data_IF_858122258936
#
_entry.id   IF_858122258936
#
_cell.length_a   1.000
_cell.length_b   1.000
_cell.length_c   1.000
_cell.angle_alpha   90.00
_cell.angle_beta   90.00
_cell.angle_gamma   90.00
#
_symmetry.space_group_name_H-M   'P 1'
#
loop_
_entity.id
_entity.type
_entity.pdbx_description
1 polymer ?
#
# COMPACT_ATOMS: atom_id res chain seq x y z
N UNK A 1 36.64 -17.83 -14.72
CA UNK A 1 35.89 -16.20 -13.63
C UNK A 1 35.00 -15.85 -14.94
N UNK A 2 33.39 -15.23 -14.09
CA UNK A 2 32.34 -14.97 -14.98
C UNK A 2 32.41 -13.68 -15.10
N UNK A 3 32.16 -13.30 -16.66
CA UNK A 3 32.18 -11.81 -16.71
C UNK A 3 30.78 -11.69 -17.00
N UNK A 4 30.67 -10.41 -16.35
CA UNK A 4 29.04 -9.66 -16.28
C UNK A 4 29.48 -8.52 -17.59
N UNK A 5 28.24 -8.24 -18.22
CA UNK A 5 28.60 -7.24 -19.48
C UNK A 5 27.00 -6.91 -19.66
N UNK A 6 27.47 -5.03 -19.74
CA UNK A 6 25.99 -4.45 -19.39
C UNK A 6 25.86 -3.08 -20.56
N UNK A 7 25.15 -2.89 -21.07
CA UNK A 7 25.18 -1.96 -22.14
C UNK A 7 23.65 -1.07 -22.30
N UNK A 8 23.50 0.11 -22.27
CA UNK A 8 22.04 0.47 -22.36
C UNK A 8 21.53 1.15 -24.06
N UNK A 9 20.65 0.96 -24.30
CA UNK A 9 20.02 1.95 -25.45
C UNK A 9 18.80 2.84 -25.16
N UNK A 10 19.17 4.13 -25.31
CA UNK A 10 17.73 4.90 -24.77
C UNK A 10 17.67 5.80 -26.64
N UNK A 11 16.26 6.13 -26.09
CA UNK A 11 16.00 7.09 -27.60
C UNK A 11 14.87 6.29 -28.03
N UNK A 12 14.74 7.13 -29.02
CA UNK A 12 13.25 6.84 -30.39
C UNK A 12 13.20 5.31 -30.64
N UNK A 13 12.27 5.17 -30.64
CA UNK A 13 12.10 3.77 -31.29
C UNK A 13 13.35 3.23 -32.22
N UNK A 14 12.62 3.89 -33.45
CA UNK A 14 13.92 3.89 -35.22
C UNK A 14 15.01 4.08 -34.60
N UNK A 15 15.93 4.86 -34.57
CA UNK A 15 16.80 4.98 -33.82
C UNK A 15 17.51 3.61 -33.04
N UNK A 16 16.94 3.36 -32.35
CA UNK A 16 17.21 1.88 -31.10
C UNK A 16 17.04 0.90 -32.18
N UNK A 17 15.95 0.63 -33.19
CA UNK A 17 16.24 -0.44 -34.72
C UNK A 17 17.35 -0.44 -35.40
N UNK A 18 17.66 0.98 -35.59
CA UNK A 18 18.58 0.89 -36.38
C UNK A 18 19.79 0.61 -36.40
N UNK A 19 20.24 1.64 -34.72
CA UNK A 19 21.32 0.67 -34.37
C UNK A 19 21.82 -0.85 -33.91
N UNK A 20 20.50 -1.52 -33.83
CA UNK A 20 20.65 -3.16 -33.44
C UNK A 20 20.99 -3.69 -34.85
N UNK A 21 20.23 -3.11 -35.68
CA UNK A 21 20.46 -3.56 -36.80
C UNK A 21 21.76 -3.64 -37.43
N UNK A 22 22.79 -2.62 -36.83
CA UNK A 22 23.78 -2.09 -37.41
C UNK A 22 25.02 -2.82 -36.35
N UNK A 23 24.91 -2.97 -35.24
CA UNK A 23 25.85 -3.53 -34.18
C UNK A 23 25.47 -4.87 -33.60
N UNK A 24 26.01 -5.84 -33.17
CA UNK A 24 26.09 -7.14 -32.17
C UNK A 24 26.64 -7.37 -30.86
N UNK A 25 26.71 -8.27 -30.60
CA UNK A 25 27.48 -8.66 -29.35
C UNK A 25 28.58 -8.51 -29.34
N UNK A 26 29.51 -7.96 -30.49
CA UNK A 26 31.21 -8.26 -30.44
C UNK A 26 31.33 -6.55 -30.88
N UNK A 27 30.69 -6.05 -31.46
CA UNK A 27 30.91 -4.32 -31.28
C UNK A 27 30.00 -3.12 -30.05
N UNK A 28 29.78 -4.20 -29.60
CA UNK A 28 28.64 -3.17 -28.43
C UNK A 28 29.37 -2.77 -27.39
N UNK A 29 29.44 -1.33 -27.15
CA UNK A 29 30.07 -0.80 -26.11
C UNK A 29 29.93 -0.98 -24.65
N UNK A 30 30.20 -2.38 -24.37
CA UNK A 30 30.52 -2.59 -23.26
C UNK A 30 30.71 -2.20 -21.55
N UNK A 31 29.92 -1.73 -20.61
CA UNK A 31 30.54 -1.81 -19.30
C UNK A 31 30.57 -3.00 -18.59
N UNK A 32 31.78 -3.18 -17.99
CA UNK A 32 31.65 -4.23 -17.40
C UNK A 32 31.36 -4.02 -15.87
N UNK A 33 30.70 -5.01 -15.24
CA UNK A 33 29.99 -5.16 -14.15
C UNK A 33 30.75 -6.03 -12.97
N UNK A 34 30.55 -5.89 -12.00
CA UNK A 34 31.03 -6.34 -10.72
C UNK A 34 29.99 -6.95 -9.51
N UNK A 35 28.99 -7.97 -10.10
CA UNK A 35 27.37 -7.59 -8.79
C UNK A 35 28.57 -8.47 -8.12
N UNK A 36 27.90 -7.48 -6.79
CA UNK A 36 28.45 -7.92 -5.41
C UNK A 36 27.08 -8.13 -4.44
N UNK A 37 27.37 -9.18 -3.79
CA UNK A 37 26.33 -9.34 -2.40
C UNK A 37 25.76 -7.76 -1.79
N UNK A 38 24.66 -8.20 -1.17
CA UNK A 38 23.52 -8.85 -1.39
C UNK A 38 23.02 -9.10 -2.23
N UNK A 39 22.60 -7.76 -3.23
CA UNK A 39 21.76 -7.57 -4.45
C UNK A 39 22.38 -7.81 -6.00
N UNK A 40 23.68 -8.20 -5.75
CA UNK A 40 23.88 -8.44 -7.19
C UNK A 40 23.43 -7.93 -8.06
N UNK A 41 23.79 -6.53 -8.20
CA UNK A 41 22.97 -4.91 -9.26
C UNK A 41 23.57 -5.11 -10.60
N UNK A 42 22.47 -5.66 -11.40
CA UNK A 42 23.11 -5.60 -13.17
C UNK A 42 22.86 -5.02 -13.73
N UNK A 43 23.12 -3.19 -12.75
CA UNK A 43 23.01 -2.27 -13.61
C UNK A 43 24.41 -1.48 -13.00
N UNK A 44 24.72 -0.25 -14.28
CA UNK A 44 26.03 0.28 -13.38
C UNK A 44 25.23 1.07 -11.71
N UNK A 45 25.98 1.70 -11.08
CA UNK A 45 25.57 2.25 -10.00
C UNK A 45 26.65 2.74 -9.19
N UNK A 46 26.42 4.16 -8.79
CA UNK A 46 27.26 5.24 -8.09
C UNK A 46 27.10 4.42 -6.78
N UNK A 47 28.54 4.39 -6.11
CA UNK A 47 28.67 3.63 -4.74
C UNK A 47 29.53 4.41 -3.77
N UNK A 48 29.85 5.55 -4.20
CA UNK A 48 30.52 6.39 -3.56
C UNK A 48 30.34 6.72 -2.33
N UNK A 49 28.84 6.67 -1.75
CA UNK A 49 27.87 6.93 -0.89
C UNK A 49 27.81 5.95 0.05
N UNK A 50 27.41 4.62 -0.97
CA UNK A 50 27.32 3.28 -0.02
C UNK A 50 27.86 3.18 1.14
N UNK A 51 28.54 3.50 1.51
CA UNK A 51 29.78 3.06 2.69
C UNK A 51 28.65 3.92 3.82
N UNK A 52 28.31 5.10 3.81
CA UNK A 52 27.47 6.02 4.40
C UNK A 52 26.19 5.64 4.40
N UNK A 53 25.80 5.74 3.27
CA UNK A 53 24.42 4.87 3.38
C UNK A 53 23.81 3.50 4.52
N UNK A 54 24.80 2.56 4.05
CA UNK A 54 25.02 1.30 4.78
C UNK A 54 24.67 1.48 6.61
N UNK A 55 25.32 2.74 6.87
CA UNK A 55 25.44 3.37 8.21
C UNK A 55 24.02 3.47 8.97
N UNK A 56 23.01 3.21 8.02
CA UNK A 56 21.60 4.10 8.06
C UNK A 56 20.59 2.95 8.61
N UNK A 57 20.06 2.38 9.34
CA UNK A 57 18.43 1.52 9.66
C UNK A 57 18.02 1.41 8.83
N UNK A 58 17.43 0.47 8.19
CA UNK A 58 16.86 -0.10 7.69
C UNK A 58 15.41 -0.11 8.03
N UNK A 59 14.60 0.87 7.85
CA UNK A 59 13.34 0.85 8.24
C UNK A 59 12.50 -0.18 8.86
N UNK A 60 12.49 -1.47 8.08
CA UNK A 60 11.82 -2.45 8.50
C UNK A 60 12.91 -3.13 9.52
N UNK A 61 13.54 -2.78 9.56
CA UNK A 61 14.52 -2.98 10.91
C UNK A 61 14.36 -2.39 12.67
N UNK A 62 14.03 -1.06 12.34
CA UNK A 62 13.29 -0.06 13.01
C UNK A 62 12.37 -0.12 13.61
N UNK A 63 11.16 -0.02 12.29
CA UNK A 63 9.58 -0.73 12.78
C UNK A 63 9.08 -1.97 11.95
N UNK A 64 9.75 -2.78 12.80
CA UNK A 64 9.43 -4.50 11.83
C UNK A 64 7.53 -4.30 11.73
N UNK A 65 7.03 -4.10 12.47
CA UNK A 65 5.43 -4.56 12.37
C UNK A 65 5.19 -3.61 10.96
N UNK A 66 4.95 -4.06 9.65
CA UNK A 66 4.72 -2.86 8.93
C UNK A 66 4.10 -3.81 7.63
N UNK A 67 3.35 -2.84 6.63
CA UNK A 67 2.57 -3.68 5.30
C UNK A 67 2.02 -2.88 4.33
N UNK A 68 1.38 -2.91 3.47
CA UNK A 68 0.94 -1.96 2.48
C UNK A 68 -0.71 -1.83 2.92
N UNK A 69 -0.88 -0.31 2.34
CA UNK A 69 -2.26 0.19 2.46
C UNK A 69 -2.80 -1.04 1.70
N UNK A 70 -4.50 -0.27 2.31
CA UNK A 70 -5.45 -1.18 1.58
C UNK A 70 -5.57 -1.00 0.63
N UNK A 71 -5.93 -2.39 0.05
CA UNK A 71 -6.52 -2.94 -1.86
C UNK A 71 -8.50 -2.89 -2.23
N UNK A 72 -8.91 -1.70 -2.77
CA UNK A 72 -10.19 -2.28 -2.63
C UNK A 72 -10.68 -2.65 -3.83
N UNK A 73 -9.89 -2.80 -5.21
CA UNK A 73 -10.11 -3.59 -5.86
C UNK A 73 -11.45 -2.74 -6.65
N UNK A 74 -12.01 -1.52 -6.44
CA UNK A 74 -13.43 -1.36 -6.84
C UNK A 74 -13.26 0.29 -6.00
N UNK A 75 -12.40 1.20 -6.10
CA UNK A 75 -12.48 2.36 -5.52
C UNK A 75 -13.79 3.70 -5.61
N UNK A 76 -14.38 3.54 -6.57
CA UNK A 76 -15.60 3.91 -6.79
C UNK A 76 -16.95 3.61 -6.05
N UNK A 77 -16.85 1.92 -5.27
CA UNK A 77 -17.86 1.79 -4.60
C UNK A 77 -17.39 1.93 -3.24
N UNK A 78 -16.00 1.81 -2.98
CA UNK A 78 -15.78 1.38 -1.64
C UNK A 78 -15.06 2.86 -0.68
N UNK A 79 -14.61 3.79 -1.03
CA UNK A 79 -14.16 5.27 -1.47
C UNK A 79 -15.15 5.94 -1.83
N UNK A 80 -15.75 7.08 -0.32
CA UNK A 80 -16.75 7.87 -0.66
C UNK A 80 -15.96 9.36 0.25
N UNK A 81 -16.76 10.88 -0.36
CA UNK A 81 -16.12 11.91 -0.23
C UNK A 81 -16.88 12.09 1.33
N UNK A 82 -18.00 11.58 1.85
CA UNK A 82 -18.57 11.67 3.30
C UNK A 82 -18.81 10.48 3.93
N UNK A 83 -18.94 10.59 4.98
CA UNK A 83 -19.41 9.46 5.60
C UNK A 83 -20.97 8.89 5.29
N UNK A 84 -21.72 10.11 5.33
CA UNK A 84 -22.98 9.32 4.77
C UNK A 84 -23.11 9.08 3.33
N UNK A 85 -22.46 9.47 2.51
CA UNK A 85 -22.37 8.76 1.04
C UNK A 85 -22.17 7.45 1.06
N UNK A 86 -20.74 6.93 1.91
CA UNK A 86 -20.35 6.05 2.22
C UNK A 86 -21.53 4.92 2.60
N UNK A 87 -22.09 5.75 3.67
CA UNK A 87 -22.98 4.92 4.63
C UNK A 87 -24.32 4.32 3.71
N UNK A 88 -24.68 5.45 2.72
CA UNK A 88 -25.63 5.45 1.99
C UNK A 88 -25.25 3.88 1.16
N UNK A 89 -24.08 4.40 0.08
CA UNK A 89 -23.81 3.40 -0.36
C UNK A 89 -23.41 1.88 0.28
N UNK A 90 -23.00 1.63 1.38
CA UNK A 90 -23.27 0.15 2.08
C UNK A 90 -24.91 -0.22 1.87
N UNK A 91 -25.55 0.84 2.62
CA UNK A 91 -26.95 0.27 2.73
C UNK A 91 -27.74 -0.53 1.67
N UNK A 92 -27.31 0.50 0.32
CA UNK A 92 -28.00 -0.13 -0.92
C UNK A 92 -27.23 -0.89 -1.39
N UNK A 93 -26.18 -1.15 -1.51
CA UNK A 93 -25.29 -2.19 -2.07
C UNK A 93 -25.37 -3.32 -1.67
N UNK A 94 -25.70 -3.50 -0.30
CA UNK A 94 -25.45 -4.89 0.74
C UNK A 94 -27.59 -5.66 0.29
N UNK A 95 -28.41 -4.83 0.45
CA UNK A 95 -29.60 -5.05 -0.06
C UNK A 95 -30.17 -5.52 -1.53
N UNK A 96 -29.08 -5.11 -2.30
CA UNK A 96 -29.52 -5.14 -3.99
C UNK A 96 -28.90 -6.45 -4.43
N UNK A 97 -30.00 -7.40 -5.19
CA UNK A 97 -29.41 -8.33 -6.12
C UNK A 97 -28.09 -8.01 -6.48
N UNK A 98 -27.32 -9.44 -6.69
CA UNK A 98 -25.99 -8.84 -7.64
C UNK A 98 -25.64 -8.44 -8.68
N UNK A 99 -26.65 -8.96 -9.63
CA UNK A 99 -26.44 -8.13 -11.13
C UNK A 99 -26.82 -6.84 -11.24
N UNK A 100 -28.15 -6.45 -10.36
CA UNK A 100 -28.56 -5.62 -10.25
C UNK A 100 -27.46 -4.45 -9.18
N UNK A 101 -26.90 -4.99 -8.84
CA UNK A 101 -25.39 -4.11 -7.67
C UNK A 101 -24.51 -3.87 -9.14
N UNK A 102 -24.13 -4.95 -9.68
CA UNK A 102 -23.13 -5.12 -10.54
C UNK A 102 -23.34 -3.94 -11.88
N UNK A 103 -24.63 -3.25 -12.18
CA UNK A 103 -24.76 -2.78 -12.98
C UNK A 103 -25.09 -1.05 -12.36
N UNK A 104 -25.41 -0.95 -11.27
CA UNK A 104 -25.69 0.40 -10.90
C UNK A 104 -24.33 0.48 -10.26
N UNK A 105 -23.66 0.26 -9.81
CA UNK A 105 -22.45 0.34 -9.59
C UNK A 105 -21.20 0.28 -10.07
N UNK A 106 -21.53 -0.12 -11.39
CA UNK A 106 -20.54 -0.10 -12.77
C UNK A 106 -19.42 -1.11 -12.54
N UNK A 107 -19.75 -2.08 -11.50
CA UNK A 107 -18.58 -3.33 -11.17
C UNK A 107 -17.62 -3.28 -11.94
N UNK A 108 -17.92 -4.00 -13.38
CA UNK A 108 -17.50 -4.85 -14.48
C UNK A 108 -17.36 -6.34 -14.08
N UNK A 109 -17.01 -7.06 -14.67
CA UNK A 109 -17.14 -8.82 -14.09
C UNK A 109 -15.95 -8.92 -13.11
N UNK A 110 -16.31 -9.98 -12.54
CA UNK A 110 -15.28 -10.44 -11.51
C UNK A 110 -14.24 -10.83 -11.56
N UNK A 111 -13.01 -10.33 -10.91
CA UNK A 111 -11.78 -10.57 -10.66
C UNK A 111 -11.79 -11.87 -9.87
N UNK A 112 -10.79 -12.74 -9.72
CA UNK A 112 -10.00 -13.68 -9.67
C UNK A 112 -10.35 -13.16 -7.56
N UNK A 113 -10.07 -12.26 -6.84
CA UNK A 113 -10.00 -11.70 -5.80
C UNK A 113 -10.98 -10.94 -5.30
N UNK A 114 -12.24 -10.93 -5.61
CA UNK A 114 -12.97 -9.70 -5.67
C UNK A 114 -14.62 -10.18 -6.31
N UNK A 115 -15.22 -10.46 -5.93
CA UNK A 115 -16.50 -10.82 -6.26
C UNK A 115 -17.83 -10.19 -5.75
N UNK A 116 -18.87 -9.52 -6.68
CA UNK A 116 -20.05 -8.74 -6.08
C UNK A 116 -21.01 -9.55 -5.12
N UNK A 117 -20.95 -10.83 -5.17
CA UNK A 117 -21.61 -11.95 -4.08
C UNK A 117 -20.89 -11.85 -2.78
N UNK A 118 -19.12 -11.79 -2.80
CA UNK A 118 -18.38 -12.04 -1.48
C UNK A 118 -18.74 -10.89 -1.00
N UNK A 119 -18.68 -9.94 -1.77
CA UNK A 119 -18.56 -7.94 -1.00
C UNK A 119 -20.19 -7.74 -0.68
N UNK A 120 -21.14 -8.42 -1.31
CA UNK A 120 -22.60 -8.41 -0.18
C UNK A 120 -22.37 -9.18 0.91
N UNK A 121 -21.63 -10.52 0.91
CA UNK A 121 -21.42 -11.43 2.37
C UNK A 121 -20.81 -10.72 3.13
N UNK A 122 -19.84 -10.11 2.97
CA UNK A 122 -18.80 -9.53 4.10
C UNK A 122 -19.96 -8.04 4.14
N UNK A 123 -20.28 -7.55 3.60
CA UNK A 123 -21.02 -6.08 3.96
C UNK A 123 -22.43 -6.79 4.99
N UNK A 124 -22.73 -7.68 5.04
CA UNK A 124 -24.28 -8.90 5.26
C UNK A 124 -23.72 -9.33 6.77
N UNK A 125 -22.46 -9.56 7.32
CA UNK A 125 -22.26 -10.66 8.12
C UNK A 125 -22.49 -9.71 9.27
N UNK A 126 -22.91 -10.45 10.16
CA UNK A 126 -23.92 -9.40 11.47
C UNK A 126 -24.45 -8.47 10.89
N UNK A 127 -25.34 -7.86 9.62
CA UNK A 127 -25.82 -6.59 9.27
C UNK A 127 -24.57 -5.84 8.99
N UNK A 128 -25.55 -4.64 8.34
CA UNK A 128 -24.00 -3.67 8.15
C UNK A 128 -24.44 -2.34 9.48
N UNK A 129 -23.48 -2.32 9.93
CA UNK A 129 -23.30 -1.20 10.90
C UNK A 129 -22.15 -0.13 10.55
N UNK A 130 -23.27 1.05 10.76
CA UNK A 130 -22.30 2.44 10.76
C UNK A 130 -20.93 2.72 11.10
N UNK A 131 -20.71 1.72 12.61
CA UNK A 131 -19.72 2.21 13.14
C UNK A 131 -18.28 1.21 12.34
N UNK A 132 -18.45 0.67 11.04
CA UNK A 132 -17.29 0.53 10.37
C UNK A 132 -17.10 1.33 9.48
N UNK A 133 -17.77 2.38 9.36
CA UNK A 133 -17.67 3.34 7.88
C UNK A 133 -16.50 4.33 9.14
N UNK A 134 -15.52 4.81 8.12
CA UNK A 134 -13.98 5.06 9.12
C UNK A 134 -13.29 5.94 8.11
N UNK A 135 -12.74 7.29 8.27
CA UNK A 135 -11.71 7.94 7.35
C UNK A 135 -10.76 6.95 7.00
N UNK A 136 -10.21 7.04 5.99
CA UNK A 136 -8.99 6.56 5.20
C UNK A 136 -8.17 7.83 4.06
N UNK A 137 -6.98 7.72 4.36
CA UNK A 137 -6.14 8.45 3.68
C UNK A 137 -6.05 8.42 2.16
N UNK A 138 -6.77 8.84 0.74
CA UNK A 138 -7.16 7.94 -0.52
C UNK A 138 -5.73 8.34 -1.21
N UNK A 139 -5.46 9.72 -1.00
CA UNK A 139 -4.31 10.41 -1.50
C UNK A 139 -3.98 11.15 -1.06
N UNK A 140 -2.52 11.99 -1.24
CA UNK A 140 -1.97 13.35 -1.02
C UNK A 140 -2.78 14.19 -0.07
N UNK A 141 -3.32 14.24 1.41
CA UNK A 141 -4.06 15.52 1.90
C UNK A 141 -5.81 15.28 1.27
N UNK A 142 -6.07 14.31 0.85
CA UNK A 142 -7.71 13.42 0.40
C UNK A 142 -7.84 12.97 1.17
N UNK A 143 -7.93 12.93 2.04
CA UNK A 143 -8.86 11.57 3.45
C UNK A 143 -10.61 11.97 3.36
N UNK A 144 -11.17 10.61 2.64
CA UNK A 144 -11.90 10.09 2.06
C UNK A 144 -12.39 8.88 3.55
N UNK A 145 -14.11 8.49 2.86
CA UNK A 145 -14.42 7.43 3.56
C UNK A 145 -14.99 6.02 3.12
N UNK A 146 -14.48 4.70 4.02
CA UNK A 146 -14.65 3.80 3.55
C UNK A 146 -15.18 2.95 4.31
N UNK A 147 -15.70 1.92 4.54
CA UNK A 147 -16.65 0.79 5.15
C UNK A 147 -15.39 -0.64 4.83
N UNK A 148 -15.01 -0.75 6.49
CA UNK A 148 -14.00 -1.65 6.67
C UNK A 148 -14.15 -2.85 7.62
N UNK A 149 -14.56 -3.79 7.03
CA UNK A 149 -14.67 -5.24 7.91
C UNK A 149 -13.30 -5.72 8.60
N UNK A 150 -12.41 -5.32 7.57
CA UNK A 150 -11.12 -6.42 7.87
C UNK A 150 -10.91 -7.75 7.07
N UNK A 151 -11.92 -7.89 6.50
CA UNK A 151 -12.01 -9.29 5.67
C UNK A 151 -11.64 -9.24 4.23
N UNK A 152 -10.87 -9.98 4.29
CA UNK A 152 -10.14 -10.17 2.70
C UNK A 152 -10.96 -10.85 1.82
N UNK A 153 -11.22 -10.48 0.42
CA UNK A 153 -11.98 -10.06 -0.45
C UNK A 153 -13.34 -10.09 -0.15
N UNK A 154 -14.06 -9.64 0.47
CA UNK A 154 -14.85 -9.12 0.94
C UNK A 154 -15.19 -7.72 0.37
N UNK A 155 -16.29 -6.74 1.29
CA UNK A 155 -16.34 -5.29 0.56
C UNK A 155 -15.36 -4.76 -0.19
N UNK A 156 -13.36 -4.83 0.56
CA UNK A 156 -12.29 -4.63 0.57
C UNK A 156 -11.86 -5.68 -0.20
N UNK A 157 -11.34 -5.44 -1.25
CA UNK A 157 -10.00 -6.68 -1.72
C UNK A 157 -9.51 -7.69 -1.11
N UNK A 158 -8.18 -6.46 -0.30
CA UNK A 158 -7.35 -6.48 0.67
C UNK A 158 -7.00 -5.80 1.38
N UNK A 159 -7.38 -5.66 2.88
CA UNK A 159 -8.03 -4.88 3.75
C UNK A 159 -6.26 -4.84 4.71
N UNK A 160 -5.94 -5.95 4.83
CA UNK A 160 -4.07 -5.75 5.56
C UNK A 160 -4.63 -5.76 7.13
N UNK A 161 -5.57 -6.11 7.59
CA UNK A 161 -6.04 -5.87 8.82
C UNK A 161 -5.19 -6.38 9.66
N UNK A 162 -4.30 -6.68 10.07
CA UNK A 162 -2.55 -6.76 10.19
C UNK A 162 -2.62 -5.34 10.63
N UNK A 163 -2.16 -4.67 9.75
CA UNK A 163 -2.04 -3.40 10.19
C UNK A 163 -2.75 -2.02 10.16
N UNK A 164 -3.78 -2.25 9.28
CA UNK A 164 -4.88 -1.04 9.12
C UNK A 164 -5.33 -0.74 10.40
N UNK A 165 -6.14 -1.91 11.53
CA UNK A 165 -6.19 -2.06 12.44
C UNK A 165 -5.78 -1.42 12.95
N UNK A 166 -4.27 -1.26 13.63
CA UNK A 166 -3.63 -0.79 14.44
C UNK A 166 -3.28 0.66 14.36
N UNK A 167 -4.12 1.58 12.79
CA UNK A 167 -4.82 2.43 12.38
C UNK A 167 -5.95 2.80 13.22
N UNK A 168 -6.80 1.99 13.45
CA UNK A 168 -8.04 1.87 13.75
C UNK A 168 -8.75 1.85 15.19
N UNK A 169 -7.42 1.12 15.61
CA UNK A 169 -8.12 0.96 17.04
C UNK A 169 -7.57 1.67 18.35
N UNK A 170 -6.76 2.99 17.93
CA UNK A 170 -7.12 4.68 18.70
C UNK A 170 -6.00 5.33 18.00
N UNK A 171 -5.73 6.35 18.86
CA UNK A 171 -4.48 7.30 18.66
C UNK A 171 -3.75 6.90 17.35
N UNK A 172 -3.33 7.21 16.61
CA UNK A 172 -1.63 6.54 15.59
C UNK A 172 -1.52 7.66 14.70
N UNK A 173 -0.35 7.13 14.54
CA UNK A 173 0.53 8.05 13.45
C UNK A 173 0.96 6.89 12.73
N UNK A 174 1.46 6.36 11.60
CA UNK A 174 2.05 5.90 10.54
C UNK A 174 2.69 6.76 9.32
N UNK A 175 3.95 5.84 9.40
CA UNK A 175 5.38 6.64 8.71
C UNK A 175 4.65 6.05 7.35
N UNK A 176 4.74 6.51 6.45
CA UNK A 176 4.44 5.74 4.84
C UNK A 176 5.45 6.09 3.53
N UNK A 177 5.68 4.78 3.30
CA UNK A 177 6.83 5.05 2.10
C UNK A 177 6.38 3.57 1.20
N UNK A 178 7.67 4.17 -0.07
CA UNK A 178 7.28 3.73 -0.96
C UNK A 178 8.95 2.57 -0.85
N UNK A 179 8.78 0.75 -1.28
CA UNK A 179 10.10 0.42 -1.72
C UNK A 179 10.44 0.90 -3.06
N UNK A 180 9.81 0.84 -3.91
CA UNK A 180 10.49 0.95 -5.17
C UNK A 180 9.67 2.32 -5.72
N UNK A 181 10.84 3.18 -6.70
CA UNK A 181 10.14 4.39 -7.74
C UNK A 181 10.43 4.33 -8.83
N UNK A 182 9.18 4.09 -9.20
CA UNK A 182 9.06 4.00 -11.21
C UNK A 182 9.70 4.97 -11.65
N UNK A 183 10.77 6.18 -10.92
CA UNK A 183 11.38 7.61 -11.64
C UNK A 183 12.44 7.79 -10.38
N UNK A 184 13.79 7.11 -11.58
CA UNK A 184 14.86 6.71 -10.80
C UNK A 184 15.64 8.16 -10.98
N UNK A 185 15.35 9.17 -11.88
CA UNK A 185 16.19 10.38 -12.13
C UNK A 185 15.60 10.95 -11.16
N UNK A 186 14.76 11.08 -10.49
CA UNK A 186 14.20 11.92 -9.01
C UNK A 186 14.39 11.79 -8.09
N UNK A 187 15.20 13.09 -7.71
CA UNK A 187 15.34 13.17 -5.79
C UNK A 187 14.24 12.11 -5.09
N UNK A 188 15.14 11.70 -4.34
CA UNK A 188 14.16 10.76 -3.34
C UNK A 188 12.76 11.45 -2.49
N UNK A 189 11.66 10.81 -2.88
CA UNK A 189 10.73 11.30 -2.77
C UNK A 189 9.98 10.22 -2.10
N UNK A 190 8.63 10.42 -2.23
CA UNK A 190 7.70 9.46 -1.33
C UNK A 190 7.28 8.82 0.08
N UNK A 191 7.51 9.97 0.67
CA UNK A 191 7.63 9.87 2.55
C UNK A 191 6.23 10.37 2.83
N UNK A 192 5.54 10.29 3.48
CA UNK A 192 4.22 10.53 4.48
C UNK A 192 3.78 10.56 5.50
N UNK A 193 2.74 11.03 6.37
CA UNK A 193 1.92 10.29 7.82
C UNK A 193 1.32 10.26 7.39
N UNK A 194 0.30 9.07 8.07
CA UNK A 194 -1.08 9.32 8.41
C UNK A 194 -1.54 9.03 9.62
N UNK A 195 -2.56 9.21 10.01
CA UNK A 195 -3.14 9.46 11.30
C UNK A 195 -4.46 7.98 10.96
N UNK A 196 -4.38 7.85 9.91
CA UNK A 196 -5.80 6.69 9.53
C UNK A 196 -5.53 6.23 8.76
N UNK A 197 -6.31 4.95 8.49
CA UNK A 197 -6.21 3.81 7.31
C UNK A 197 -5.70 4.54 6.35
N UNK A 198 -4.52 3.82 5.29
CA UNK A 198 -4.15 4.28 4.18
C UNK A 198 -4.80 2.88 2.76
N UNK A 199 -5.26 3.94 2.02
CA UNK A 199 -5.36 3.11 0.60
C UNK A 199 -3.55 2.93 0.05
N UNK A 200 -3.65 1.70 -0.46
CA UNK A 200 -2.12 1.51 -0.97
C UNK A 200 -1.61 2.20 -2.16
N UNK A 201 -2.50 3.01 -2.90
CA UNK A 201 -1.87 4.12 -3.62
C UNK A 201 -1.82 5.91 -2.80
N UNK A 202 -1.51 5.90 -1.73
CA UNK A 202 -2.14 7.01 -1.06
C UNK A 202 -1.01 8.42 -1.11
N UNK A 203 0.21 7.65 -1.39
CA UNK A 203 0.91 8.85 -1.27
C UNK A 203 1.90 8.81 -3.28
N UNK A 204 1.39 7.16 -4.22
CA UNK A 204 1.72 7.40 -5.44
C UNK A 204 0.26 6.38 -6.12
N UNK A 205 0.39 7.44 -7.60
CA UNK A 205 -0.22 6.32 -8.13
C UNK A 205 0.29 5.62 -9.35
N UNK A 206 1.72 5.94 -9.53
CA UNK A 206 2.56 5.34 -10.03
C UNK A 206 2.69 3.93 -9.99
N UNK A 207 2.96 3.06 -11.28
CA UNK A 207 3.05 1.46 -11.31
C UNK A 207 4.56 1.35 -10.20
N UNK A 208 4.43 -0.09 -9.65
CA UNK A 208 5.08 -0.15 -9.05
C UNK A 208 5.57 0.62 -7.87
N UNK A 209 4.82 1.73 -7.15
CA UNK A 209 5.38 2.94 -5.70
C UNK A 209 3.48 2.09 -4.81
N UNK A 210 4.06 0.99 -4.52
CA UNK A 210 3.00 0.97 -3.75
C UNK A 210 3.17 1.43 -1.82
N UNK A 211 2.47 2.22 -1.31
CA UNK A 211 2.94 2.98 0.10
C UNK A 211 2.37 1.93 1.09
N UNK A 212 3.71 1.37 1.93
CA UNK A 212 3.65 0.76 3.15
C UNK A 212 3.14 1.44 4.14
N UNK A 213 2.68 1.16 5.16
CA UNK A 213 2.37 2.48 6.53
C UNK A 213 3.43 1.46 7.31
N UNK A 214 3.86 1.86 8.32
CA UNK A 214 4.46 1.91 9.65
C UNK A 214 3.81 2.27 10.87
N UNK A 215 3.30 1.70 11.50
CA UNK A 215 2.11 2.17 12.84
C UNK A 215 3.31 2.19 13.93
N UNK A 216 3.06 3.70 14.27
CA UNK A 216 3.96 3.79 15.53
C UNK A 216 3.39 3.45 16.71
N UNK A 217 3.07 3.21 16.90
CA UNK A 217 1.71 2.07 18.05
C UNK A 217 1.65 0.85 17.69
N UNK A 218 1.64 -0.09 18.77
CA UNK A 218 0.98 -1.18 18.45
C UNK A 218 -0.33 -1.71 19.19
N UNK A 219 -1.68 -2.15 19.11
CA UNK A 219 -3.13 -2.25 19.58
C UNK A 219 -2.72 -3.88 19.97
N UNK A 220 -3.30 -4.38 20.90
CA UNK A 220 -3.72 -5.76 21.40
C UNK A 220 -4.51 -6.21 20.43
N UNK A 221 -4.54 -7.45 19.87
CA UNK A 221 -5.42 -7.72 19.47
C UNK A 221 -6.87 -7.81 20.17
N UNK A 222 -7.32 -7.91 21.17
CA UNK A 222 -8.64 -7.85 22.29
C UNK A 222 -8.99 -6.38 21.33
N UNK A 223 -7.92 -5.11 21.03
CA UNK A 223 -8.80 -3.72 21.06
C UNK A 223 -9.01 -3.73 19.60
N UNK A 224 -8.58 -4.31 18.72
CA UNK A 224 -9.51 -4.78 17.83
C UNK A 224 -10.62 -4.72 18.01
N UNK A 225 -11.96 -3.78 17.44
CA UNK A 225 -13.10 -4.38 17.53
C UNK A 225 -13.55 -5.34 16.80
N UNK A 226 -13.96 -6.44 17.55
CA UNK A 226 -14.72 -7.31 17.09
C UNK A 226 -16.49 -7.37 17.52
N UNK A 227 -16.48 -6.27 18.31
CA UNK A 227 -17.90 -5.69 18.20
C UNK A 227 -18.00 -4.66 18.89
N UNK A 228 -16.84 -3.48 19.28
CA UNK A 228 -17.12 -2.80 20.24
C UNK A 228 -17.08 -1.00 19.51
N UNK A 229 -17.84 -0.14 20.23
CA UNK A 229 -17.83 1.07 19.33
C UNK A 229 -16.68 1.62 19.37
N UNK A 230 -16.59 2.95 18.26
CA UNK A 230 -15.92 4.11 18.66
C UNK A 230 -16.75 4.62 20.17
N UNK A 231 -16.03 4.61 21.42
CA UNK A 231 -16.41 5.79 22.43
C UNK A 231 -15.22 7.17 22.11
N UNK A 232 -15.92 8.09 21.67
CA UNK A 232 -15.25 9.55 21.36
C UNK A 232 -15.04 10.19 22.44
N UNK A 233 -13.96 9.15 23.63
CA UNK A 233 -14.04 9.75 24.96
C UNK A 233 -13.47 8.50 26.07
N UNK A 234 -12.36 9.03 26.16
CA UNK A 234 -11.25 8.56 26.70
C UNK A 234 -10.44 6.95 26.43
N UNK A 235 -9.52 7.39 25.42
CA UNK A 235 -8.45 6.52 24.90
C UNK A 235 -7.52 6.68 26.11
N UNK A 236 -7.40 5.61 27.54
CA UNK A 236 -6.39 5.87 27.87
C UNK A 236 -5.51 4.74 27.13
N UNK A 237 -4.04 4.98 27.41
CA UNK A 237 -3.06 4.64 26.87
C UNK A 237 -2.80 2.99 27.67
N UNK A 238 -3.78 2.30 27.72
CA UNK A 238 -3.36 1.15 28.52
C UNK A 238 -3.12 0.40 27.34
N UNK A 239 -2.24 -0.40 27.32
CA UNK A 239 -1.44 -1.41 26.60
C UNK A 239 -1.23 -1.38 25.24
N UNK A 240 -0.57 -0.88 24.71
CA UNK A 240 -0.87 -0.20 23.20
C UNK A 240 1.12 -0.51 23.06
N UNK A 241 1.72 -0.83 22.79
CA UNK A 241 3.27 -0.86 22.71
C UNK A 241 4.21 -0.19 21.92
N UNK A 242 5.11 0.88 21.61
CA UNK A 242 6.09 0.88 20.48
C UNK A 242 6.50 -0.26 19.72
N UNK A 243 6.16 -0.11 18.09
CA UNK A 243 6.60 -0.69 17.18
C UNK A 243 7.98 -0.42 16.65
N UNK A 244 8.46 0.63 17.50
CA UNK A 244 10.22 0.83 17.11
C UNK A 244 10.84 -0.71 17.98
N UNK A 245 12.22 -0.55 17.00
CA UNK A 245 12.82 -2.29 17.44
C UNK A 245 13.71 -1.66 18.91
N UNK A 246 13.82 -2.66 20.24
CA UNK A 246 14.38 -1.71 21.13
C UNK A 246 15.98 -1.34 20.55
N UNK A 247 16.01 -1.73 19.95
CA UNK A 247 18.04 -1.35 19.37
C UNK A 247 17.97 -0.12 18.94
N UNK A 248 16.81 0.26 18.05
CA UNK A 248 16.54 1.52 17.46
C UNK A 248 16.34 3.03 18.57
N UNK A 249 15.68 2.75 19.44
CA UNK A 249 15.29 3.72 20.31
C UNK A 249 16.18 4.06 21.59
N UNK A 250 17.26 2.45 21.85
CA UNK A 250 18.30 2.78 23.22
C UNK A 250 19.90 2.67 22.58
#
# INVERSE_FOLDING_TARGET
MTKVLHADLWGERQKKSDWLNAHDVADTGWTHLEPKTPSYWFVPRDTELEAEYQTGWKITDAMPVNSVGMVTARDSLAIQFTESEMWNVVRTFAKMEPEKARSRFRLGPDPQDWKVKMAQQDANDGGPHQKLVLPVLYRPFDTRYTYFTGRSRGFICRPRPEIMLQMVAGPNLGLITCRQHSEQSARWRLVGVADTPIESCAISNKTKEIGYVFPVYLYPKSSVPADKARNDGDYSAEGRTSNYDAQFIG
#
